data_IF_630335869512
#
_entry.id   IF_630335869512
#
_cell.length_a   1.000
_cell.length_b   1.000
_cell.length_c   1.000
_cell.angle_alpha   90.00
_cell.angle_beta   90.00
_cell.angle_gamma   90.00
#
_symmetry.space_group_name_H-M   'P 1'
#
loop_
_entity.id
_entity.type
_entity.pdbx_description
1 polymer ?
#
# COMPACT_ATOMS: atom_id res chain seq x y z
N UNK A 1 -1.73 -1.05 -12.13
CA UNK A 1 -0.64 -1.35 -11.51
C UNK A 1 -0.45 -0.94 -10.07
N UNK A 2 -0.31 0.83 -9.85
CA UNK A 2 -0.44 0.83 -8.60
C UNK A 2 -1.69 0.94 -7.48
N UNK A 3 -2.71 0.24 -7.52
CA UNK A 3 -3.85 0.33 -7.10
C UNK A 3 -3.83 -1.18 -6.82
N UNK A 4 -3.48 -2.28 -7.94
CA UNK A 4 -3.56 -3.66 -7.99
C UNK A 4 -2.57 -4.01 -6.67
N UNK A 5 -1.13 -3.69 -7.16
CA UNK A 5 -0.09 -3.94 -5.93
C UNK A 5 0.16 -3.57 -4.81
N UNK A 6 -1.08 -2.49 -4.01
CA UNK A 6 -1.84 -2.18 -3.36
C UNK A 6 -2.47 -2.97 -2.31
N UNK A 7 -3.20 -4.01 -3.08
CA UNK A 7 -4.23 -5.17 -2.70
C UNK A 7 -3.21 -6.06 -1.82
N UNK A 8 -1.80 -6.27 -1.76
CA UNK A 8 -0.63 -7.33 -0.80
C UNK A 8 -0.44 -6.45 0.34
N UNK A 9 -0.65 -4.90 0.23
CA UNK A 9 -0.78 -4.31 1.39
C UNK A 9 -2.14 -4.58 2.32
N UNK A 10 -2.84 -4.74 1.84
CA UNK A 10 -4.42 -3.90 2.73
C UNK A 10 -4.63 -5.56 3.46
N UNK A 11 -5.05 -5.85 4.50
CA UNK A 11 -6.16 -6.64 5.03
C UNK A 11 -7.30 -7.01 4.59
N UNK A 12 -7.59 -8.62 4.31
CA UNK A 12 -6.79 -9.70 5.28
C UNK A 12 -5.90 -10.26 4.49
N UNK A 13 -5.78 -9.84 2.96
CA UNK A 13 -5.30 -10.48 2.12
C UNK A 13 -3.84 -10.39 2.25
N UNK A 14 -3.44 -9.25 2.58
CA UNK A 14 -1.92 -8.57 2.72
C UNK A 14 -0.53 -9.07 2.26
N UNK A 15 -0.40 -10.64 0.98
CA UNK A 15 0.32 -10.89 0.33
C UNK A 15 0.64 -12.21 1.62
N UNK A 16 1.39 -13.68 1.16
CA UNK A 16 2.03 -14.36 1.78
C UNK A 16 2.93 -13.18 3.03
N UNK A 17 3.51 -12.48 2.35
CA UNK A 17 4.59 -11.83 3.38
C UNK A 17 3.96 -11.83 4.93
N UNK A 18 3.04 -11.59 4.76
CA UNK A 18 2.42 -10.89 6.04
C UNK A 18 2.12 -12.25 7.10
N UNK A 19 2.01 -13.13 6.51
CA UNK A 19 2.40 -14.60 7.50
C UNK A 19 3.22 -15.09 7.83
N UNK A 20 4.25 -14.87 7.10
CA UNK A 20 5.67 -14.85 6.88
C UNK A 20 6.09 -13.86 7.82
N UNK A 21 5.47 -13.01 8.13
CA UNK A 21 5.78 -11.85 9.07
C UNK A 21 5.48 -11.90 10.08
N UNK A 22 4.43 -12.40 10.55
CA UNK A 22 3.73 -13.51 11.93
C UNK A 22 4.55 -14.39 12.50
N UNK A 23 5.31 -15.74 11.43
CA UNK A 23 6.14 -16.26 11.65
C UNK A 23 7.62 -15.41 12.12
N UNK A 24 8.05 -14.81 11.48
CA UNK A 24 9.32 -14.60 12.05
C UNK A 24 9.47 -13.62 13.50
N UNK A 25 8.19 -12.57 13.32
CA UNK A 25 8.35 -11.65 14.85
C UNK A 25 7.96 -12.27 15.63
N UNK A 26 6.93 -13.79 15.50
CA UNK A 26 6.24 -13.95 16.80
C UNK A 26 4.89 -13.22 16.86
N UNK A 27 4.32 -12.16 15.96
CA UNK A 27 3.14 -11.58 16.50
C UNK A 27 2.47 -12.27 15.77
N UNK A 28 1.17 -12.14 16.36
CA UNK A 28 0.19 -12.72 15.55
C UNK A 28 -0.87 -11.65 14.66
N UNK A 29 -0.83 -12.70 13.52
CA UNK A 29 -1.37 -12.30 12.39
C UNK A 29 -2.52 -10.91 12.11
N UNK A 30 -3.28 -11.82 13.32
CA UNK A 30 -4.38 -10.83 13.26
C UNK A 30 -4.25 -9.51 13.79
N UNK A 31 -3.06 -9.26 14.84
CA UNK A 31 -2.66 -8.03 15.30
C UNK A 31 -2.29 -7.03 13.72
N UNK A 32 -1.07 -7.94 13.32
CA UNK A 32 -0.17 -7.05 11.64
C UNK A 32 -1.39 -6.99 10.94
N UNK A 33 -2.66 -7.34 10.79
CA UNK A 33 -3.38 -6.69 10.18
C UNK A 33 -4.41 -6.06 10.57
N UNK A 34 -4.57 -5.57 11.74
CA UNK A 34 -5.35 -4.72 12.10
C UNK A 34 -4.48 -3.47 12.17
N UNK A 35 -3.23 -3.33 12.22
CA UNK A 35 -2.23 -2.31 12.89
C UNK A 35 -2.00 -1.83 11.30
N UNK A 36 -2.03 -2.87 9.86
CA UNK A 36 -1.50 -2.43 8.65
C UNK A 36 -2.66 -1.88 7.99
N UNK A 37 -4.13 -1.90 8.38
CA UNK A 37 -5.33 -1.46 8.16
C UNK A 37 -5.36 0.04 7.62
N UNK A 38 -4.69 0.67 8.65
CA UNK A 38 -4.98 2.42 8.74
C UNK A 38 -4.19 2.72 7.57
N UNK A 39 -2.60 2.40 7.61
CA UNK A 39 -1.77 2.66 6.35
C UNK A 39 -2.01 1.91 5.14
N UNK A 40 -2.61 1.03 4.76
CA UNK A 40 -3.11 0.80 3.82
C UNK A 40 -4.43 1.60 3.06
N UNK A 41 -5.22 1.97 4.42
CA UNK A 41 -6.17 3.06 3.84
C UNK A 41 -5.93 4.02 3.12
N UNK A 42 -5.19 4.84 3.85
CA UNK A 42 -4.01 5.91 3.61
C UNK A 42 -3.66 6.22 2.37
N UNK A 43 -2.97 4.83 1.69
CA UNK A 43 -1.92 4.53 0.54
C UNK A 43 -3.37 4.46 -0.74
N UNK A 44 -4.91 3.64 -0.53
CA UNK A 44 -5.60 4.00 -1.19
C UNK A 44 -6.38 5.27 -1.76
N UNK A 45 -6.35 5.81 -0.40
CA UNK A 45 -7.36 7.26 -0.44
C UNK A 45 -6.40 8.36 -1.44
N UNK A 46 -4.70 8.09 -0.27
CA UNK A 46 -4.15 9.06 -1.92
C UNK A 46 -3.92 8.84 -3.54
N UNK A 47 -4.27 7.19 -3.93
CA UNK A 47 -4.31 6.79 -4.88
C UNK A 47 -5.93 7.71 -5.63
N UNK A 48 -7.01 7.13 -4.55
CA UNK A 48 -7.86 7.69 -5.22
C UNK A 48 -8.34 8.87 -5.33
N UNK A 49 -7.23 10.12 -4.33
CA UNK A 49 -7.81 11.52 -4.58
C UNK A 49 -6.74 11.98 -5.72
N UNK A 50 -5.68 11.51 -5.91
CA UNK A 50 -4.92 11.26 -7.15
C UNK A 50 -5.32 11.19 -8.50
N UNK A 51 -6.09 10.10 -8.87
CA UNK A 51 -7.14 9.45 -9.84
C UNK A 51 -7.99 10.39 -9.95
N UNK A 52 -8.85 10.95 -9.05
CA UNK A 52 -10.11 11.78 -9.13
C UNK A 52 -9.50 13.15 -9.57
N UNK A 53 -8.30 13.98 -9.02
CA UNK A 53 -7.61 15.09 -9.91
C UNK A 53 -7.43 14.82 -11.42
N UNK A 54 -6.59 13.81 -11.41
CA UNK A 54 -6.50 13.51 -13.09
C UNK A 54 -7.21 13.60 -14.24
N UNK A 55 -8.56 12.85 -13.29
CA UNK A 55 -9.61 13.11 -14.03
C UNK A 55 -10.36 14.31 -14.41
N UNK A 56 -10.76 14.56 -13.12
CA UNK A 56 -10.95 16.37 -13.20
C UNK A 56 -10.11 16.81 -14.38
N UNK A 57 -8.65 17.17 -14.37
CA UNK A 57 -8.00 18.10 -15.03
C UNK A 57 -7.99 17.21 -16.47
N UNK A 58 -8.74 16.54 -16.87
CA UNK A 58 -9.38 15.88 -18.40
C UNK A 58 -10.48 16.18 -18.72
N UNK A 59 -11.37 16.80 -17.50
CA UNK A 59 -12.75 16.80 -17.68
C UNK A 59 -13.33 15.45 -17.80
N UNK A 60 -13.19 14.72 -17.54
CA UNK A 60 -13.65 13.44 -17.82
C UNK A 60 -15.10 13.71 -16.88
N UNK A 61 -16.17 13.35 -17.68
CA UNK A 61 -17.66 13.34 -17.33
C UNK A 61 -18.26 11.87 -17.07
N UNK A 62 -18.80 11.42 -15.95
CA UNK A 62 -19.27 10.02 -15.86
C UNK A 62 -20.44 9.70 -16.76
N UNK A 63 -20.73 8.43 -17.24
CA UNK A 63 -21.47 7.92 -17.73
C UNK A 63 -22.96 8.18 -17.81
N UNK A 64 -23.60 8.50 -18.65
CA UNK A 64 -25.17 8.53 -18.65
C UNK A 64 -25.70 7.59 -17.01
N UNK A 65 -27.06 8.47 -16.85
CA UNK A 65 -27.64 7.98 -15.64
C UNK A 65 -28.14 6.41 -16.34
N UNK A 66 -28.69 6.06 -17.14
CA UNK A 66 -28.72 5.08 -17.67
C UNK A 66 -28.16 3.47 -17.86
N UNK A 67 -26.71 3.89 -18.07
CA UNK A 67 -25.52 3.06 -18.17
C UNK A 67 -25.03 2.59 -16.77
N UNK A 68 -25.43 3.53 -15.80
CA UNK A 68 -24.82 3.03 -14.43
C UNK A 68 -25.48 2.60 -13.79
N UNK A 69 -25.42 0.88 -13.37
CA UNK A 69 -26.06 0.07 -12.62
C UNK A 69 -26.60 0.35 -10.97
N UNK A 70 -27.39 0.82 -11.10
CA UNK A 70 -27.43 1.51 -9.30
C UNK A 70 -26.88 0.69 -8.07
N UNK A 71 -25.95 1.57 -7.54
CA UNK A 71 -25.09 1.05 -6.38
C UNK A 71 -25.59 -0.15 -5.37
N UNK A 72 -26.96 0.36 -5.31
CA UNK A 72 -27.81 -0.58 -4.21
C UNK A 72 -28.57 -2.09 -4.58
N UNK A 73 -28.61 -1.96 -6.24
CA UNK A 73 -28.74 -3.06 -6.62
C UNK A 73 -27.80 -3.96 -6.48
N UNK A 74 -26.24 -3.42 -7.37
CA UNK A 74 -25.04 -4.27 -7.08
C UNK A 74 -24.27 -4.83 -6.05
N UNK A 75 -25.31 -3.90 -4.93
CA UNK A 75 -24.60 -4.17 -3.62
C UNK A 75 -25.67 -5.19 -2.79
N UNK A 76 -26.91 -5.31 -3.14
CA UNK A 76 -27.60 -6.07 -2.53
C UNK A 76 -27.22 -7.72 -3.76
N UNK A 77 -26.77 -7.72 -5.03
CA UNK A 77 -26.47 -8.34 -5.39
C UNK A 77 -25.36 -9.41 -5.27
N UNK A 78 -24.04 -8.77 -4.59
CA UNK A 78 -22.94 -8.89 -4.35
C UNK A 78 -22.58 -9.01 -2.77
N UNK A 79 -23.44 -8.86 -2.00
CA UNK A 79 -23.37 -8.54 -0.44
C UNK A 79 -22.60 -10.05 0.37
N UNK A 80 -22.89 -10.99 -0.81
CA UNK A 80 -22.99 -12.17 0.18
C UNK A 80 -21.38 -12.67 0.10
N UNK A 81 -21.00 -12.22 -1.41
CA UNK A 81 -19.05 -12.67 -1.05
C UNK A 81 -18.19 -12.07 -0.45
N UNK A 82 -19.40 -10.92 0.87
CA UNK A 82 -18.29 -10.58 1.77
C UNK A 82 -18.20 -11.41 3.37
N UNK A 83 -19.19 -12.54 2.74
CA UNK A 83 -19.74 -13.98 4.03
C UNK A 83 -18.09 -14.27 4.28
N UNK A 84 -17.27 -14.82 3.24
CA UNK A 84 -16.31 -15.42 3.72
C UNK A 84 -15.00 -14.78 3.80
N UNK A 85 -14.83 -13.49 3.54
CA UNK A 85 -13.94 -12.72 4.05
C UNK A 85 -14.05 -11.95 5.17
N UNK A 86 -15.36 -11.93 5.86
CA UNK A 86 -16.00 -11.80 7.90
C UNK A 86 -15.82 -12.76 7.60
N UNK A 87 -15.87 -13.97 7.71
CA UNK A 87 -15.64 -15.34 8.62
C UNK A 87 -14.13 -15.52 8.79
N UNK A 88 -13.26 -14.99 7.51
CA UNK A 88 -11.75 -15.26 7.77
C UNK A 88 -11.46 -14.64 8.96
N UNK A 89 -12.27 -12.96 8.61
CA UNK A 89 -11.50 -11.75 10.01
C UNK A 89 -11.72 -12.19 11.28
N UNK A 90 -13.25 -12.91 11.18
CA UNK A 90 -13.46 -13.64 12.83
C UNK A 90 -12.95 -14.47 13.20
N UNK A 91 -12.52 -15.39 12.39
CA UNK A 91 -12.04 -16.57 13.17
C UNK A 91 -10.37 -16.43 13.04
N UNK A 92 -9.97 -15.39 12.70
CA UNK A 92 -8.55 -15.09 12.93
C UNK A 92 -8.22 -14.21 14.16
N UNK A 93 -9.25 -13.24 14.22
CA UNK A 93 -9.00 -12.42 15.39
C UNK A 93 -9.38 -13.29 16.83
N UNK A 94 -9.96 -14.50 16.35
CA UNK A 94 -10.32 -15.23 17.58
C UNK A 94 -9.25 -15.93 17.85
N UNK A 95 -7.87 -15.61 16.87
CA UNK A 95 -7.07 -16.82 17.46
C UNK A 95 -6.52 -17.87 16.69
N UNK A 96 -7.44 -18.40 15.73
CA UNK A 96 -7.17 -19.58 14.79
C UNK A 96 -5.88 -19.49 14.33
N UNK A 97 -5.44 -20.61 13.98
CA UNK A 97 -4.34 -20.64 12.76
C UNK A 97 -4.25 -19.33 11.62
N UNK A 98 -3.96 -19.16 10.76
CA UNK A 98 -3.99 -18.70 9.11
C UNK A 98 -4.62 -20.19 8.59
N UNK A 99 -4.04 -21.31 8.42
CA UNK A 99 -4.13 -22.11 7.34
C UNK A 99 -5.70 -22.85 7.91
N UNK A 100 -5.98 -22.98 9.14
CA UNK A 100 -7.66 -22.84 9.68
C UNK A 100 -8.64 -21.98 8.83
N UNK A 101 -8.08 -20.50 9.30
CA UNK A 101 -9.10 -19.35 8.70
C UNK A 101 -9.42 -19.58 7.16
N UNK A 102 -8.06 -19.85 6.64
CA UNK A 102 -7.89 -19.83 4.91
C UNK A 102 -9.22 -21.12 4.78
N UNK A 103 -9.39 -22.32 5.19
CA UNK A 103 -10.15 -23.48 5.21
C UNK A 103 -11.43 -22.68 5.50
N UNK A 104 -11.82 -22.56 6.66
CA UNK A 104 -13.05 -22.26 6.33
C UNK A 104 -13.62 -21.07 5.57
N UNK A 105 -12.91 -20.27 4.93
CA UNK A 105 -13.00 -19.39 3.94
C UNK A 105 -13.57 -20.15 2.57
N UNK A 106 -12.84 -20.76 2.41
CA UNK A 106 -13.00 -21.53 1.31
C UNK A 106 -13.79 -22.10 1.14
N UNK A 107 -13.95 -23.18 2.27
CA UNK A 107 -15.75 -23.74 1.92
C UNK A 107 -17.28 -22.66 2.27
N UNK A 108 -16.93 -21.22 3.08
CA UNK A 108 -17.42 -20.75 3.12
C UNK A 108 -17.84 -19.85 1.52
N UNK A 109 -17.13 -19.96 0.73
CA UNK A 109 -16.92 -19.54 -0.49
C UNK A 109 -17.94 -20.45 -1.49
N UNK A 110 -17.15 -21.72 -1.42
CA UNK A 110 -18.45 -22.59 -1.91
C UNK A 110 -19.81 -22.59 -1.69
N UNK A 111 -19.58 -22.55 -0.53
CA UNK A 111 -21.27 -22.45 0.77
C UNK A 111 -22.26 -21.61 -0.36
N UNK A 112 -21.52 -20.20 -0.08
CA UNK A 112 -22.32 -19.31 -0.58
C UNK A 112 -22.27 -18.92 -2.20
N UNK A 113 -21.75 -19.87 -2.73
CA UNK A 113 -22.01 -19.32 -4.16
C UNK A 113 -23.03 -20.89 -4.58
N UNK A 114 -23.44 -21.28 -3.59
CA UNK A 114 -24.35 -22.32 -3.95
C UNK A 114 -25.79 -21.60 -3.36
N UNK A 115 -25.96 -20.84 -2.22
CA UNK A 115 -26.52 -19.87 -2.06
C UNK A 115 -26.96 -18.78 -3.11
N UNK A 116 -26.43 -18.17 -4.06
CA UNK A 116 -26.70 -17.54 -4.80
C UNK A 116 -27.79 -17.71 -5.75
N UNK A 117 -28.43 -17.03 -6.34
CA UNK A 117 -29.84 -16.84 -7.01
C UNK A 117 -29.21 -16.69 -8.19
N UNK A 118 -28.25 -16.43 -8.56
CA UNK A 118 -27.54 -16.22 -10.02
C UNK A 118 -27.16 -17.76 -10.31
N UNK A 119 -27.83 -18.35 -11.43
CA UNK A 119 -26.77 -19.79 -11.39
C UNK A 119 -25.57 -19.42 -11.92
N UNK A 120 -25.55 -18.51 -12.77
CA UNK A 120 -23.75 -18.17 -13.45
C UNK A 120 -22.93 -18.20 -12.30
N UNK A 121 -23.01 -17.88 -11.19
CA UNK A 121 -22.38 -18.22 -10.01
C UNK A 121 -22.11 -18.98 -9.02
N UNK A 122 -23.16 -20.38 -9.45
CA UNK A 122 -23.38 -21.10 -8.55
C UNK A 122 -21.97 -22.15 -9.30
N UNK A 123 -21.00 -22.79 -8.58
CA UNK A 123 -19.70 -23.90 -8.70
C UNK A 123 -20.68 -25.01 -8.47
N UNK A 124 -20.38 -25.37 -9.58
CA UNK A 124 -20.48 -27.34 -9.70
C UNK A 124 -19.44 -27.81 -9.43
N UNK A 125 -19.59 -29.34 -8.57
CA UNK A 125 -18.52 -29.84 -8.61
C UNK A 125 -17.09 -29.98 -8.96
N UNK A 126 -16.99 -29.82 -10.32
CA UNK A 126 -16.19 -29.79 -11.56
C UNK A 126 -15.23 -28.58 -11.11
N UNK A 127 -16.06 -27.51 -11.11
CA UNK A 127 -15.47 -25.79 -11.29
C UNK A 127 -15.00 -25.51 -9.18
N UNK A 128 -15.23 -26.78 -8.48
CA UNK A 128 -14.96 -26.79 -7.25
C UNK A 128 -13.14 -27.57 -7.36
N UNK A 129 -13.37 -28.66 -7.89
CA UNK A 129 -12.21 -29.18 -8.26
C UNK A 129 -11.12 -28.55 -8.94
N UNK A 130 -11.58 -28.07 -10.17
CA UNK A 130 -10.64 -27.11 -11.04
C UNK A 130 -9.86 -25.52 -10.12
N UNK A 131 -10.88 -25.43 -9.43
CA UNK A 131 -10.13 -24.42 -8.26
C UNK A 131 -9.38 -24.87 -7.26
N UNK A 132 -9.55 -26.14 -7.16
CA UNK A 132 -8.52 -26.74 -5.81
C UNK A 132 -7.50 -27.12 -6.42
N UNK A 133 -7.29 -27.36 -7.83
CA UNK A 133 -6.40 -27.78 -8.72
C UNK A 133 -5.46 -26.51 -8.76
N UNK A 134 -6.04 -25.72 -9.19
CA UNK A 134 -5.37 -24.43 -9.55
C UNK A 134 -4.44 -23.84 -8.15
N UNK A 135 -5.97 -23.73 -7.04
CA UNK A 135 -5.10 -23.07 -6.00
C UNK A 135 -3.41 -24.14 -5.56
N UNK A 136 -3.71 -25.35 -5.43
CA UNK A 136 -2.76 -26.56 -5.65
C UNK A 136 -1.65 -26.19 -6.50
N UNK A 137 -1.92 -25.92 -7.52
CA UNK A 137 -0.78 -25.35 -8.57
C UNK A 137 0.32 -24.01 -8.39
N UNK A 138 -1.00 -23.23 -7.62
CA UNK A 138 -0.22 -21.91 -7.28
C UNK A 138 0.22 -21.93 -5.80
N UNK A 139 -0.14 -22.92 -5.16
CA UNK A 139 0.19 -22.88 -3.58
C UNK A 139 2.29 -23.78 -4.20
N UNK A 140 2.08 -24.70 -4.62
CA UNK A 140 3.93 -25.14 -5.55
C UNK A 140 4.68 -24.31 -5.81
N UNK A 141 4.57 -23.14 -6.68
CA UNK A 141 5.18 -21.91 -6.93
C UNK A 141 5.78 -21.00 -5.10
N UNK A 142 4.72 -20.99 -4.44
CA UNK A 142 5.25 -19.92 -3.81
C UNK A 142 5.74 -20.99 -2.81
N UNK A 143 5.73 -22.68 -2.37
CA UNK A 143 6.37 -23.39 -1.79
C UNK A 143 7.56 -23.39 -2.06
N UNK A 144 8.04 -23.56 -3.73
CA UNK A 144 9.53 -23.73 -4.35
C UNK A 144 10.35 -22.69 -4.00
N UNK A 145 9.63 -21.71 -4.26
CA UNK A 145 9.99 -19.97 -3.65
C UNK A 145 10.42 -19.87 -2.57
N UNK A 146 10.01 -20.08 -1.49
CA UNK A 146 9.65 -20.09 0.22
C UNK A 146 11.19 -21.30 0.92
N UNK A 147 11.05 -22.35 -0.13
CA UNK A 147 12.61 -23.23 0.55
C UNK A 147 13.71 -22.61 -0.26
N UNK A 148 13.16 -22.26 -1.09
CA UNK A 148 14.65 -21.82 -2.34
C UNK A 148 15.45 -20.81 -0.78
N UNK A 149 14.34 -19.55 -0.93
CA UNK A 149 14.51 -18.79 0.54
C UNK A 149 15.33 -18.88 1.60
N UNK A 150 14.75 -20.07 1.97
CA UNK A 150 15.40 -20.44 3.35
C UNK A 150 16.91 -21.31 3.06
N UNK A 151 16.97 -21.75 2.19
CA UNK A 151 18.41 -22.22 1.84
C UNK A 151 19.13 -20.74 2.03
N UNK A 152 18.96 -19.31 1.17
CA UNK A 152 19.25 -18.17 1.06
C UNK A 152 19.72 -17.76 2.74
N UNK A 153 18.48 -17.45 3.23
CA UNK A 153 18.40 -17.12 4.88
C UNK A 153 19.07 -17.95 5.47
N UNK A 154 19.35 -19.18 5.52
CA UNK A 154 20.17 -20.35 6.40
C UNK A 154 21.67 -20.09 6.34
N UNK A 155 22.37 -19.43 4.57
CA UNK A 155 23.54 -19.21 4.57
C UNK A 155 24.31 -18.04 4.78
N UNK A 156 23.03 -16.60 4.52
CA UNK A 156 23.25 -15.22 4.75
C UNK A 156 23.57 -15.53 6.83
N UNK A 157 22.57 -16.40 7.48
CA UNK A 157 22.49 -16.34 8.78
C UNK A 157 24.02 -16.74 9.11
N UNK A 158 23.89 -18.09 8.78
CA UNK A 158 25.09 -19.04 9.30
C UNK A 158 26.35 -18.38 8.87
N UNK A 159 26.76 -17.43 7.55
CA UNK A 159 27.87 -16.86 7.53
C UNK A 159 28.06 -15.70 7.73
N UNK A 160 27.20 -15.02 8.68
CA UNK A 160 26.85 -13.78 9.09
C UNK A 160 27.15 -12.61 7.88
N UNK A 161 26.55 -13.23 6.94
CA UNK A 161 26.83 -12.17 5.83
C UNK A 161 25.34 -11.10 6.04
N UNK A 162 24.61 -11.26 6.84
CA UNK A 162 23.72 -10.21 7.22
C UNK A 162 23.98 -9.29 8.35
N UNK A 163 24.27 -9.77 8.48
CA UNK A 163 25.14 -8.74 9.89
C UNK A 163 26.01 -7.65 9.54
N UNK A 164 27.00 -8.13 8.15
CA UNK A 164 28.22 -7.48 7.46
C UNK A 164 27.27 -6.29 6.94
N UNK A 165 26.20 -6.97 5.54
CA UNK A 165 25.45 -5.70 5.03
C UNK A 165 24.94 -4.81 5.78
N UNK A 166 24.38 -5.19 7.16
CA UNK A 166 23.36 -4.37 8.37
C UNK A 166 24.24 -3.40 8.51
N UNK A 167 25.75 -3.89 8.81
CA UNK A 167 26.95 -2.73 9.55
C UNK A 167 27.12 -1.86 8.13
N UNK A 168 27.20 -2.63 7.18
CA UNK A 168 27.39 -1.60 5.88
C UNK A 168 26.38 -0.79 6.23
N UNK A 169 25.06 -0.34 5.95
CA UNK A 169 23.85 0.49 6.07
C UNK A 169 24.25 1.37 6.94
N UNK A 170 24.27 0.67 8.20
CA UNK A 170 24.38 1.74 9.83
C UNK A 170 25.89 2.31 9.43
N UNK A 171 26.85 1.76 8.92
CA UNK A 171 28.29 2.61 8.68
C UNK A 171 28.36 3.68 8.10
N UNK A 172 27.42 3.14 6.61
CA UNK A 172 27.21 4.50 5.56
C UNK A 172 26.39 5.59 6.10
N UNK A 173 24.94 5.07 7.18
CA UNK A 173 24.29 5.92 7.43
C UNK A 173 24.28 6.77 8.67
N UNK A 174 25.60 6.24 9.35
CA UNK A 174 25.99 6.91 10.59
C UNK A 174 24.57 7.37 11.70
N UNK A 175 24.05 8.25 12.31
CA UNK A 175 23.23 8.58 13.10
C UNK A 175 22.24 9.04 12.09
N UNK A 176 21.84 9.08 10.66
CA UNK A 176 20.71 9.52 10.35
C UNK A 176 19.68 8.30 10.02
N UNK A 177 18.56 8.02 10.64
CA UNK A 177 17.57 6.96 10.68
C UNK A 177 17.20 7.14 9.15
N UNK A 178 16.70 8.44 8.55
CA UNK A 178 16.34 8.84 7.79
C UNK A 178 17.44 8.51 6.34
N UNK A 179 18.55 8.46 6.18
CA UNK A 179 19.43 7.84 5.12
C UNK A 179 19.70 6.04 5.49
N UNK A 180 19.74 5.75 6.46
CA UNK A 180 18.96 4.15 6.66
C UNK A 180 18.07 3.53 5.67
N UNK A 181 16.85 4.19 6.06
CA UNK A 181 15.79 3.97 5.49
C UNK A 181 15.74 4.02 4.22
N UNK A 182 16.49 5.32 3.57
CA UNK A 182 16.67 5.47 2.12
C UNK A 182 17.93 4.67 1.78
N UNK A 183 18.93 4.18 2.37
CA UNK A 183 19.57 3.22 2.20
C UNK A 183 18.87 1.66 1.42
N UNK A 184 17.84 1.71 2.34
CA UNK A 184 17.27 0.28 2.49
C UNK A 184 16.21 0.32 1.02
N UNK A 185 15.65 1.46 1.32
CA UNK A 185 14.79 1.38 -0.23
C UNK A 185 15.70 1.79 -1.39
N UNK A 186 16.65 2.10 -1.68
CA UNK A 186 17.76 1.46 -3.07
C UNK A 186 18.20 -0.14 -2.37
N UNK A 187 18.63 -0.54 -1.39
CA UNK A 187 19.13 -2.18 -1.29
C UNK A 187 17.48 -2.80 -2.24
N UNK A 188 16.32 -2.77 -1.69
CA UNK A 188 15.17 -3.11 -2.22
C UNK A 188 15.04 -3.02 -3.53
N UNK A 189 15.50 -1.38 -4.26
CA UNK A 189 15.15 -1.78 -5.20
C UNK A 189 16.04 -2.56 -6.68
N UNK A 190 17.43 -2.58 -6.09
CA UNK A 190 18.32 -3.84 -6.59
C UNK A 190 18.14 -5.00 -6.07
N UNK A 191 17.68 -5.44 -5.32
CA UNK A 191 16.93 -6.70 -4.72
C UNK A 191 15.94 -7.37 -5.43
N UNK A 192 15.26 -6.21 -5.37
CA UNK A 192 13.57 -6.95 -5.92
C UNK A 192 13.88 -7.21 -7.40
N UNK A 193 14.69 -7.10 -8.01
CA UNK A 193 15.04 -7.04 -9.33
C UNK A 193 14.57 -8.47 -9.68
N UNK A 194 13.56 -8.76 -10.63
CA UNK A 194 12.89 -10.14 -10.88
C UNK A 194 13.04 -11.38 -9.91
N UNK A 195 12.50 -10.44 -8.20
CA UNK A 195 12.34 -11.55 -7.39
C UNK A 195 10.26 -11.23 -7.27
N UNK A 196 9.79 -12.44 -6.75
CA UNK A 196 8.21 -12.45 -6.46
C UNK A 196 8.24 -11.39 -5.40
N UNK A 197 7.59 -10.42 -4.92
CA UNK A 197 7.20 -9.67 -3.51
C UNK A 197 7.83 -10.05 -2.43
N UNK A 198 7.14 -11.63 -2.53
CA UNK A 198 7.64 -12.19 -0.90
C UNK A 198 9.09 -12.71 -0.79
N UNK A 199 9.57 -12.92 -1.91
CA UNK A 199 11.20 -13.36 -2.01
C UNK A 199 12.04 -11.93 -1.74
N UNK A 200 11.76 -10.62 -2.02
CA UNK A 200 12.16 -9.57 -1.84
C UNK A 200 11.88 -9.48 -0.41
N UNK A 201 10.72 -9.36 -0.06
CA UNK A 201 10.65 -9.10 1.81
C UNK A 201 11.96 -10.18 2.37
N UNK A 202 11.40 -11.51 2.42
CA UNK A 202 12.46 -12.15 2.83
C UNK A 202 13.60 -11.80 2.86
N UNK A 203 14.29 -12.05 1.68
CA UNK A 203 15.27 -11.72 1.46
C UNK A 203 15.49 -10.08 2.06
N UNK A 204 15.28 -8.81 1.92
CA UNK A 204 15.37 -7.97 2.68
C UNK A 204 15.27 -7.58 4.38
N UNK A 205 14.29 -9.05 5.00
CA UNK A 205 14.27 -8.80 6.28
C UNK A 205 15.39 -9.33 6.93
N UNK A 206 16.07 -10.20 6.46
CA UNK A 206 17.18 -10.39 6.64
C UNK A 206 18.72 -9.58 6.62
N UNK A 207 18.93 -8.69 5.87
CA UNK A 207 19.63 -7.43 5.56
C UNK A 207 19.60 -6.46 6.45
N UNK A 208 17.90 -5.64 6.43
CA UNK A 208 17.24 -4.49 6.52
C UNK A 208 17.02 -4.35 7.98
N UNK A 209 16.16 -5.48 8.15
CA UNK A 209 15.69 -5.33 10.02
C UNK A 209 16.66 -5.03 11.14
N UNK A 210 17.84 -6.03 10.81
CA UNK A 210 18.79 -5.45 11.91
C UNK A 210 19.24 -4.37 11.80
N UNK A 211 19.79 -3.71 10.97
CA UNK A 211 20.37 -2.41 10.91
C UNK A 211 19.10 -0.93 11.25
N UNK A 212 17.64 -1.06 10.63
CA UNK A 212 16.10 -0.78 11.47
C UNK A 212 16.68 -0.68 12.89
N UNK A 213 16.64 -2.41 13.27
CA UNK A 213 16.73 -2.16 14.71
C UNK A 213 18.30 -1.42 15.49
N UNK A 214 19.09 -1.68 15.39
CA UNK A 214 20.29 -0.41 15.50
C UNK A 214 19.52 0.57 15.77
N UNK A 215 19.04 1.30 15.04
CA UNK A 215 18.24 2.66 15.14
C UNK A 215 16.98 2.86 16.28
N UNK A 216 16.65 1.63 16.86
CA UNK A 216 15.84 2.10 17.83
C UNK A 216 14.27 1.52 17.51
N UNK A 217 13.86 1.33 15.96
CA UNK A 217 12.82 1.07 15.55
C UNK A 217 12.28 0.03 15.65
N UNK A 218 11.19 -0.26 16.29
CA UNK A 218 10.43 -1.58 17.21
C UNK A 218 10.45 -2.87 15.64
N UNK A 219 10.76 -3.50 16.29
CA UNK A 219 10.53 -5.08 15.48
C UNK A 219 9.52 -5.12 13.90
N UNK A 220 8.30 -4.38 14.51
CA UNK A 220 7.12 -4.56 13.62
C UNK A 220 7.46 -4.00 13.12
N UNK A 221 7.65 -2.37 13.23
CA UNK A 221 7.97 -1.31 12.05
C UNK A 221 8.86 -1.17 11.05
N UNK A 222 9.80 -2.20 11.63
CA UNK A 222 11.38 -2.39 10.64
C UNK A 222 10.67 -3.78 9.84
N UNK A 223 9.73 -4.43 10.11
CA UNK A 223 9.21 -5.29 9.23
C UNK A 223 8.43 -4.82 8.30
N UNK A 224 7.53 -3.87 8.70
CA UNK A 224 6.62 -3.31 7.71
C UNK A 224 7.57 -1.96 6.60
N UNK A 225 8.12 -1.56 7.60
CA UNK A 225 9.10 -0.75 6.63
C UNK A 225 9.71 -1.63 4.96
N UNK A 226 10.44 -2.93 5.66
CA UNK A 226 10.77 -3.45 4.65
C UNK A 226 9.89 -4.13 3.62
N UNK A 227 8.67 -4.45 4.14
CA UNK A 227 7.60 -5.06 3.39
C UNK A 227 7.06 -4.34 2.27
N UNK A 228 7.06 -2.99 2.87
CA UNK A 228 6.54 -1.92 2.08
C UNK A 228 7.53 -1.27 0.75
N UNK A 229 8.56 -1.65 1.52
CA UNK A 229 10.01 -1.27 0.37
C UNK A 229 10.12 -2.64 -0.60
N UNK A 230 9.78 -3.63 -0.02
CA UNK A 230 10.06 -4.66 -0.88
C UNK A 230 8.62 -4.93 -2.41
N UNK A 231 8.08 -3.95 -2.10
CA UNK A 231 7.24 -3.66 -3.28
C UNK A 231 7.38 -2.56 -4.30
N UNK A 232 8.86 -1.95 -4.28
CA UNK A 232 9.65 -0.66 -4.93
C UNK A 232 9.69 -0.97 -6.43
N UNK A 233 10.49 -2.06 -6.35
CA UNK A 233 10.62 -2.72 -7.52
C UNK A 233 9.26 -2.90 -9.04
N UNK A 234 8.14 -3.05 -7.97
CA UNK A 234 6.72 -3.07 -9.22
C UNK A 234 6.55 -1.60 -9.78
N UNK A 235 6.97 -0.57 -9.12
CA UNK A 235 6.71 1.04 -9.73
C UNK A 235 7.64 1.67 -10.19
N UNK A 236 9.18 1.53 -10.24
CA UNK A 236 10.32 2.14 -10.15
C UNK A 236 11.28 1.33 -11.39
N UNK A 237 10.96 2.83 -12.36
CA UNK A 237 12.22 1.96 -13.42
C UNK A 237 13.40 2.58 -13.52
N UNK A 238 14.18 1.52 -13.53
CA UNK A 238 13.99 0.66 -14.76
C UNK A 238 13.28 -0.62 -14.56
N UNK A 239 13.26 -1.41 -13.61
CA UNK A 239 12.60 -2.32 -13.25
C UNK A 239 10.93 -2.66 -13.62
N UNK A 240 10.53 -1.77 -13.05
CA UNK A 240 9.03 -1.62 -12.89
C UNK A 240 8.05 -2.47 -14.17
N UNK A 241 7.75 -3.92 -13.71
CA UNK A 241 7.41 -4.84 -14.99
C UNK A 241 6.27 -5.20 -14.55
N UNK A 242 5.73 -4.86 -13.45
CA UNK A 242 3.89 -4.76 -13.32
C UNK A 242 3.44 -3.90 -14.17
N UNK A 243 4.21 -2.54 -14.01
CA UNK A 243 3.78 -1.40 -15.44
C UNK A 243 4.19 -1.49 -16.74
N UNK A 244 5.22 -2.28 -17.00
CA UNK A 244 5.08 -2.24 -18.39
C UNK A 244 4.54 -3.63 -19.10
N UNK A 245 3.85 -4.37 -18.15
CA UNK A 245 2.84 -5.73 -19.00
C UNK A 245 1.52 -4.98 -18.51
N UNK A 246 1.07 -3.72 -17.40
CA UNK A 246 -0.24 -3.21 -17.88
C UNK A 246 -0.18 -2.01 -19.16
N UNK A 247 1.05 -1.77 -19.59
CA UNK A 247 1.37 -1.08 -20.67
C UNK A 247 0.95 -1.56 -21.96
N UNK A 248 1.52 -3.51 -21.97
CA UNK A 248 1.42 -3.66 -23.24
C UNK A 248 -0.12 -3.99 -23.60
N UNK A 249 -0.64 -4.46 -22.41
CA UNK A 249 -2.22 -4.45 -22.45
C UNK A 249 -3.33 -3.01 -23.00
N UNK A 250 -2.53 -2.10 -22.27
CA UNK A 250 -3.14 -0.97 -22.54
C UNK A 250 -2.87 -0.03 -23.76
N UNK A 251 -2.00 -0.54 -24.54
CA UNK A 251 -1.46 0.01 -26.03
C UNK A 251 -0.33 1.25 -25.17
N UNK A 252 -0.17 1.47 -24.24
CA UNK A 252 0.44 2.57 -23.58
C UNK A 252 2.05 2.57 -23.97
N UNK A 253 2.90 3.37 -23.28
CA UNK A 253 4.38 3.54 -23.80
C UNK A 253 4.97 2.85 -22.31
N UNK A 254 5.78 2.03 -22.27
CA UNK A 254 6.10 1.01 -21.34
C UNK A 254 6.82 2.30 -19.92
N UNK A 255 8.05 3.07 -20.78
CA UNK A 255 8.76 3.85 -19.91
C UNK A 255 7.84 5.09 -19.14
N UNK A 256 7.00 6.05 -20.14
CA UNK A 256 6.09 6.76 -19.58
C UNK A 256 4.78 6.03 -18.26
N UNK A 257 4.53 4.83 -18.52
CA UNK A 257 3.67 4.52 -17.97
C UNK A 257 4.67 3.67 -16.30
N UNK A 258 5.83 3.77 -16.48
CA UNK A 258 6.93 3.31 -15.09
C UNK A 258 6.69 4.77 -14.76
N UNK A 259 7.33 5.81 -15.34
CA UNK A 259 7.27 6.72 -14.48
C UNK A 259 5.64 7.59 -14.15
N UNK A 260 5.00 7.29 -14.05
CA UNK A 260 3.42 7.18 -13.99
C UNK A 260 2.87 6.48 -13.10
N UNK A 261 3.46 4.76 -12.92
CA UNK A 261 3.10 4.44 -11.95
C UNK A 261 3.94 5.16 -10.64
N UNK A 262 5.21 4.98 -10.56
CA UNK A 262 6.06 5.82 -9.56
C UNK A 262 5.25 6.93 -9.01
N UNK A 263 4.80 7.99 -9.84
CA UNK A 263 4.22 9.29 -9.26
C UNK A 263 2.79 8.92 -7.97
N UNK A 264 2.37 8.10 -8.85
CA UNK A 264 0.96 7.46 -7.72
C UNK A 264 1.62 6.41 -7.01
N UNK A 265 2.49 5.77 -6.97
CA UNK A 265 3.42 5.00 -6.16
C UNK A 265 4.16 5.48 -4.83
N UNK A 266 4.23 6.83 -4.73
CA UNK A 266 5.37 7.61 -3.80
C UNK A 266 5.17 7.34 -2.29
N UNK A 267 3.47 7.50 -2.20
CA UNK A 267 3.21 7.25 -1.12
C UNK A 267 3.33 6.38 -0.35
N UNK A 268 4.36 4.63 -0.94
CA UNK A 268 4.84 3.91 -0.51
C UNK A 268 6.24 3.78 0.10
N UNK A 269 6.81 5.21 -0.12
CA UNK A 269 8.00 5.52 0.45
C UNK A 269 7.39 6.73 1.99
N UNK A 270 6.76 7.24 1.32
CA UNK A 270 6.41 8.17 2.71
C UNK A 270 5.96 7.19 3.69
N UNK A 271 4.70 6.19 3.54
CA UNK A 271 4.59 5.35 4.60
C UNK A 271 5.82 4.65 5.34
N UNK A 272 6.79 4.01 4.20
CA UNK A 272 8.19 3.72 5.15
C UNK A 272 8.30 4.60 6.23
N UNK A 273 8.24 6.04 5.50
CA UNK A 273 9.54 7.06 6.64
C UNK A 273 8.29 7.08 7.97
N UNK A 274 7.08 6.99 7.54
CA UNK A 274 5.91 7.22 8.80
C UNK A 274 6.39 6.13 9.66
N UNK A 275 6.57 4.68 9.24
CA UNK A 275 6.73 3.70 10.41
C UNK A 275 7.88 4.33 11.12
N UNK A 276 8.96 4.25 10.74
CA UNK A 276 10.32 4.86 10.88
C UNK A 276 10.32 5.76 12.18
N UNK A 277 9.47 6.55 12.28
CA UNK A 277 9.03 7.99 12.95
C UNK A 277 7.88 8.19 13.61
N UNK A 278 6.98 7.95 13.52
CA UNK A 278 5.57 8.28 14.34
C UNK A 278 5.36 6.48 14.56
N UNK A 279 4.31 6.67 15.68
CA UNK A 279 3.51 5.84 16.42
C UNK A 279 2.38 4.92 15.25
N UNK A 280 2.11 5.91 13.98
CA UNK A 280 0.95 5.17 13.26
C UNK A 280 0.49 3.82 12.92
N UNK A 281 1.55 2.74 14.05
CA UNK A 281 1.27 1.08 13.92
C UNK A 281 0.69 0.84 15.29
N UNK A 282 0.38 1.87 16.62
CA UNK A 282 0.05 1.70 17.52
C UNK A 282 0.92 0.95 18.35
N UNK A 283 2.48 1.44 17.96
CA UNK A 283 3.64 1.00 18.97
C UNK A 283 4.01 1.55 19.87
N UNK A 284 3.39 3.23 20.88
CA UNK A 284 3.03 4.20 21.46
C UNK A 284 2.09 4.17 22.07
N UNK A 285 1.96 5.16 22.61
CA UNK A 285 0.65 5.73 23.22
C UNK A 285 -0.39 5.88 22.78
N UNK A 286 -1.84 5.31 22.48
CA UNK A 286 -2.98 5.67 22.22
C UNK A 286 -3.39 6.66 21.40
N UNK A 287 -2.96 7.72 22.43
CA UNK A 287 -3.08 9.13 22.22
C UNK A 287 -2.39 9.46 21.21
N UNK A 288 -1.15 9.00 21.18
CA UNK A 288 -0.03 9.56 19.90
C UNK A 288 -0.47 8.89 18.95
N UNK A 289 -0.33 7.72 18.93
CA UNK A 289 -1.20 7.12 17.84
C UNK A 289 -2.24 7.12 16.85
N UNK A 290 -3.55 7.94 17.98
CA UNK A 290 -4.67 8.68 17.12
C UNK A 290 -4.43 9.49 16.43
N UNK A 291 -3.60 10.74 17.10
CA UNK A 291 -2.57 11.61 16.47
C UNK A 291 -2.11 11.59 15.27
N UNK A 292 -1.09 10.76 15.38
CA UNK A 292 -0.63 10.35 13.91
C UNK A 292 -1.53 9.68 13.14
N UNK A 293 -1.72 9.31 13.25
CA UNK A 293 -3.19 8.73 12.10
C UNK A 293 -3.97 9.85 11.71
N UNK A 294 -4.43 10.73 12.75
CA UNK A 294 -5.08 12.17 11.90
C UNK A 294 -4.07 13.17 11.26
N UNK A 295 -2.70 13.21 12.01
CA UNK A 295 -2.18 14.16 10.90
C UNK A 295 -1.83 13.59 9.61
N UNK A 296 -1.03 12.40 9.89
CA UNK A 296 -0.98 11.37 8.65
C UNK A 296 -2.14 11.58 7.22
N UNK A 297 -3.53 11.38 8.02
CA UNK A 297 -4.47 11.39 6.99
C UNK A 297 -4.66 12.84 6.66
N UNK A 298 -4.46 13.64 6.74
CA UNK A 298 -4.33 15.37 6.39
C UNK A 298 -2.83 15.87 5.61
N UNK A 299 -1.76 14.67 5.68
CA UNK A 299 -0.48 15.14 5.09
C UNK A 299 -0.74 14.15 3.74
N UNK A 300 -1.64 13.44 4.08
CA UNK A 300 -1.92 12.09 2.88
C UNK A 300 -3.02 13.54 1.91
N UNK A 301 -3.62 13.83 2.50
CA UNK A 301 -4.58 14.53 1.35
C UNK A 301 -3.66 15.48 0.72
N UNK A 302 -3.16 16.45 1.46
CA UNK A 302 -2.31 17.45 1.17
C UNK A 302 -1.27 16.80 0.03
N UNK A 303 -0.77 15.78 0.19
CA UNK A 303 0.73 15.25 -0.60
C UNK A 303 -0.09 14.89 -2.02
N UNK A 304 -1.08 14.09 -1.69
CA UNK A 304 -1.97 13.93 -3.04
C UNK A 304 -2.28 14.95 -3.64
N UNK A 305 -2.72 16.29 -3.60
CA UNK A 305 -3.32 17.38 -3.93
C UNK A 305 -1.84 18.49 -4.27
N UNK A 306 -0.90 18.35 -3.31
CA UNK A 306 1.19 18.83 -4.26
C UNK A 306 1.59 18.00 -5.32
N UNK A 307 1.06 16.57 -4.86
CA UNK A 307 1.48 15.72 -6.11
C UNK A 307 1.27 15.61 -7.52
N UNK A 308 -0.42 16.22 -7.73
CA UNK A 308 -0.85 16.64 -8.60
C UNK A 308 -0.93 17.57 -9.03
N UNK A 309 -0.62 18.45 -8.72
CA UNK A 309 -0.28 20.32 -8.82
C UNK A 309 -1.88 20.50 -9.16
N UNK A 310 -2.88 19.84 -8.38
CA UNK A 310 -4.44 19.69 -9.01
C UNK A 310 -5.43 19.95 -7.30
N UNK A 311 -6.42 20.87 -6.74
CA UNK A 311 -6.95 20.68 -5.89
C UNK A 311 -8.52 20.49 -6.11
N UNK A 312 -8.64 21.97 -6.40
CA UNK A 312 -10.18 22.06 -6.90
C UNK A 312 -10.19 22.55 -8.65
N UNK A 313 -8.76 23.40 -8.46
CA UNK A 313 -8.26 23.46 -9.99
C UNK A 313 -6.89 23.59 -10.29
N UNK A 314 -6.23 23.96 -11.32
CA UNK A 314 -4.76 24.17 -11.44
C UNK A 314 -4.16 24.92 -9.79
N UNK A 315 -2.94 24.46 -9.27
CA UNK A 315 -2.54 25.03 -8.21
C UNK A 315 -1.43 25.88 -8.97
N UNK A 316 -1.39 27.22 -7.93
CA UNK A 316 -0.43 28.56 -7.90
C UNK A 316 0.91 27.88 -7.65
N UNK A 317 1.90 28.41 -8.12
CA UNK A 317 3.33 28.01 -7.36
C UNK A 317 3.37 28.52 -5.73
N UNK A 318 2.72 29.31 -5.29
CA UNK A 318 2.30 29.18 -3.93
C UNK A 318 2.10 28.37 -3.11
N UNK A 319 1.05 28.56 -3.65
CA UNK A 319 0.08 26.84 -3.17
C UNK A 319 0.66 25.71 -3.31
N UNK A 320 1.38 25.40 -4.53
CA UNK A 320 2.10 24.11 -4.29
C UNK A 320 3.18 24.40 -3.44
N UNK A 321 3.53 25.28 -3.18
CA UNK A 321 5.18 25.28 -1.92
C UNK A 321 4.34 24.90 -0.67
N UNK A 322 3.26 25.83 0.06
CA UNK A 322 2.57 26.17 0.63
C UNK A 322 1.77 24.31 0.71
N UNK A 323 1.19 23.49 0.12
CA UNK A 323 1.10 22.43 -0.15
C UNK A 323 2.00 21.54 0.31
N UNK A 324 3.18 21.59 -0.16
CA UNK A 324 4.17 20.89 0.20
C UNK A 324 4.65 20.89 1.20
N UNK A 325 4.62 22.02 1.84
CA UNK A 325 5.52 22.25 3.52
C UNK A 325 4.27 21.85 4.27
N UNK A 326 3.17 22.11 3.78
CA UNK A 326 1.71 21.48 4.57
C UNK A 326 2.21 20.08 5.15
N UNK A 327 2.19 19.08 4.02
CA UNK A 327 2.19 17.73 3.65
C UNK A 327 3.77 17.08 4.54
N UNK A 328 5.19 17.83 4.35
CA UNK A 328 6.11 17.40 5.47
C UNK A 328 5.90 17.71 6.91
N UNK A 329 5.18 18.98 7.03
CA UNK A 329 5.35 19.71 8.59
C UNK A 329 3.87 18.32 9.11
N UNK A 330 3.14 17.94 8.40
CA UNK A 330 1.80 16.54 9.16
C UNK A 330 2.56 14.96 8.85
N UNK A 331 4.13 15.13 8.51
CA UNK A 331 4.58 13.93 8.21
C UNK A 331 5.40 13.77 9.43
N UNK A 332 6.03 15.32 10.08
CA UNK A 332 7.36 15.17 11.00
C UNK A 332 6.41 15.06 12.06
N UNK A 333 6.93 14.35 13.04
CA UNK A 333 6.01 14.04 14.48
C UNK A 333 6.53 15.72 15.28
N UNK A 334 4.87 16.17 15.57
CA UNK A 334 5.14 17.30 16.50
C UNK A 334 4.04 18.07 16.28
N UNK A 335 2.83 17.77 17.63
CA UNK A 335 1.91 18.80 17.53
C UNK A 335 1.56 19.84 17.12
N UNK A 336 2.65 21.06 17.56
CA UNK A 336 2.56 22.31 16.75
C UNK A 336 3.51 22.28 14.89
N UNK A 337 4.06 21.42 14.36
CA UNK A 337 4.05 21.07 13.29
C UNK A 337 3.52 20.60 12.57
N UNK A 338 2.32 20.15 13.51
CA UNK A 338 0.88 19.39 12.77
C UNK A 338 -0.03 20.63 13.04
N UNK A 339 -0.62 21.64 13.28
CA UNK A 339 -1.77 22.37 13.19
C UNK A 339 -0.76 23.29 12.55
N UNK A 340 0.44 23.71 12.41
CA UNK A 340 0.55 24.98 11.19
C UNK A 340 0.39 24.63 10.02
N UNK A 341 0.78 22.60 9.76
CA UNK A 341 0.72 22.16 8.59
C UNK A 341 -0.88 22.22 8.23
N UNK A 342 -1.92 21.85 9.18
CA UNK A 342 -3.01 21.99 8.80
C UNK A 342 -3.92 23.05 8.47
N UNK A 343 -3.38 24.28 8.74
CA UNK A 343 -3.79 25.28 9.18
C UNK A 343 -3.16 25.52 7.26
N UNK A 344 -2.05 25.76 6.77
CA UNK A 344 -1.50 26.05 5.57
C UNK A 344 -2.75 24.84 4.41
N UNK A 345 -2.92 23.59 4.97
CA UNK A 345 -3.53 23.13 4.00
C UNK A 345 -5.12 23.91 4.07
N UNK A 346 -5.52 24.08 4.86
CA UNK A 346 -6.85 24.76 5.28
C UNK A 346 -6.80 25.37 4.30
N UNK A 347 -5.71 26.84 4.97
CA UNK A 347 -5.85 27.67 3.69
C UNK A 347 -5.91 28.26 2.51
N UNK A 348 -4.79 27.04 1.95
CA UNK A 348 -4.77 26.48 0.56
C UNK A 348 -6.13 26.24 0.00
N UNK A 349 -7.08 25.34 0.79
CA UNK A 349 -8.25 24.66 0.41
C UNK A 349 -8.70 25.96 0.11
N UNK A 350 -8.94 26.46 1.02
CA UNK A 350 -10.15 27.71 1.34
C UNK A 350 -9.76 28.52 0.03
N UNK A 351 -8.74 28.90 -0.04
CA UNK A 351 -8.45 30.14 -1.22
C UNK A 351 -8.83 29.53 -2.55
N UNK A 352 -8.47 28.44 -2.74
CA UNK A 352 -8.76 27.40 -4.14
C UNK A 352 -10.25 27.44 -4.11
N UNK A 353 -11.17 26.76 -3.12
CA UNK A 353 -12.69 26.95 -3.12
C UNK A 353 -13.39 28.38 -3.34
N UNK A 354 -12.68 29.19 -2.85
CA UNK A 354 -13.95 30.60 -3.36
C UNK A 354 -12.75 31.05 -4.69
N UNK A 355 -11.81 31.03 -5.16
CA UNK A 355 -11.46 31.14 -6.40
C UNK A 355 -12.34 30.17 -7.53
N UNK A 356 -12.49 29.32 -7.16
CA UNK A 356 -12.92 28.41 -8.20
C UNK A 356 -14.82 28.53 -8.05
N UNK A 357 -15.00 28.47 -7.29
CA UNK A 357 -16.51 28.12 -6.92
C UNK A 357 -17.16 29.59 -7.36
N UNK A 358 -16.56 30.66 -7.51
CA UNK A 358 -16.75 31.74 -7.90
C UNK A 358 -16.56 32.24 -9.70
N UNK A 359 -15.45 31.45 -9.89
CA UNK A 359 -15.19 31.48 -11.56
C UNK A 359 -16.42 31.20 -12.56
N UNK A 360 -16.89 31.60 -13.28
CA UNK A 360 -18.31 31.04 -14.61
C UNK A 360 -17.53 29.82 -14.78
N UNK A 361 -18.61 28.85 -15.16
CA UNK A 361 -17.79 27.07 -15.35
C UNK A 361 -17.11 27.11 -16.69
N UNK A 362 -17.11 28.25 -17.75
CA UNK A 362 -16.39 28.88 -18.69
C UNK A 362 -15.12 28.35 -18.75
N UNK A 363 -14.29 28.82 -17.64
CA UNK A 363 -13.09 29.47 -17.42
C UNK A 363 -11.98 27.84 -17.65
N UNK A 364 -12.51 26.35 -17.26
CA UNK A 364 -12.27 25.00 -17.22
C UNK A 364 -11.63 24.38 -18.20
N UNK A 365 -11.49 24.47 -19.61
CA UNK A 365 -11.40 24.96 -21.08
C UNK A 365 -10.21 25.54 -21.29
N UNK A 366 -10.05 26.44 -20.45
CA UNK A 366 -8.64 27.27 -21.03
C UNK A 366 -7.21 27.15 -20.48
N UNK A 367 -7.54 26.21 -19.26
CA UNK A 367 -5.97 25.68 -19.28
C UNK A 367 -5.46 24.55 -19.43
N UNK A 368 -5.79 24.24 -20.21
CA UNK A 368 -5.06 22.53 -20.92
C UNK A 368 -4.42 23.06 -22.11
N UNK A 369 -3.07 23.74 -22.15
CA UNK A 369 -2.06 23.75 -23.01
C UNK A 369 -0.31 23.57 -22.58
#
# INVERSE_FOLDING_TARGET
>A
NTASTGGQLLPPVMGVGAFIMAELTGISYGHIALVAAIPALLYYLSIGIMVHCEAKRFGLRGLPEGEVQPAGAVLRAGWFHVIPLALLMAFLYAGYSPPYCAGVAVAATVLVSWLNRDESLRMGPRAVWEALVDGSASSLIVGATAGAIGIIVGVVSLTGLGLKLSNIIVSLAGSSLLFAVFLVAFASLILGMGLPITASYLVLAVLAVPALANYGVPVLAAHMIVFWLSQDSNFTPPVCLGAYVAASIAGADPWKTGWTSLKFGKMLYVMALLFAYTSILFTGTLEESLWAVFSALVGTVAFSFWTMRFCYGPTSLPEWLALGASTVLCFIPGVLTDLIGIALFVLVYFIQYRRYKRAPREASAAGVT
#
